data_IF_218386037780
#
_entry.id   IF_218386037780
#
_cell.length_a   1.000
_cell.length_b   1.000
_cell.length_c   1.000
_cell.angle_alpha   90.00
_cell.angle_beta   90.00
_cell.angle_gamma   90.00
#
_symmetry.space_group_name_H-M   'P 1'
#
loop_
_entity.id
_entity.type
_entity.pdbx_description
1 polymer ?
#
# COMPACT_ATOMS: atom_id res chain seq x y z
N UNK A 1 -26.34 -3.69 25.81
CA UNK A 1 -25.15 -2.27 25.82
C UNK A 1 -23.84 -3.42 25.88
N UNK A 2 -23.59 -3.80 24.59
CA UNK A 2 -21.85 -4.57 24.05
C UNK A 2 -22.12 -3.93 22.64
N UNK A 3 -21.73 -3.14 22.09
CA UNK A 3 -21.35 -2.53 20.39
C UNK A 3 -20.36 -1.73 20.31
N UNK A 4 -19.24 -2.20 20.85
CA UNK A 4 -17.85 -2.03 20.97
C UNK A 4 -17.01 -3.49 20.67
N UNK A 5 -16.40 -3.45 19.57
CA UNK A 5 -15.50 -4.65 18.96
C UNK A 5 -14.23 -3.37 19.89
N UNK A 6 -13.72 -4.01 21.04
CA UNK A 6 -12.50 -3.31 21.90
C UNK A 6 -11.01 -3.19 20.71
N UNK A 7 -10.80 -2.19 20.74
CA UNK A 7 -9.69 -2.16 20.19
C UNK A 7 -8.60 -2.73 20.85
N UNK A 8 -7.64 -3.68 19.71
CA UNK A 8 -6.37 -4.24 19.98
C UNK A 8 -5.73 -3.59 21.26
N UNK A 9 -5.32 -4.00 21.93
CA UNK A 9 -4.17 -3.54 23.01
C UNK A 9 -2.80 -3.40 22.53
N UNK A 10 -2.34 -4.13 21.40
CA UNK A 10 -1.14 -3.83 20.85
C UNK A 10 -1.43 -4.21 19.16
N UNK A 11 -0.81 -3.35 18.44
CA UNK A 11 -0.85 -2.87 16.71
C UNK A 11 0.28 -2.64 16.53
N UNK A 12 1.53 -3.04 17.08
CA UNK A 12 2.77 -2.89 16.53
C UNK A 12 3.96 -3.67 17.76
N UNK A 13 4.67 -4.62 16.74
CA UNK A 13 5.45 -5.45 17.42
C UNK A 13 6.99 -4.87 16.63
N UNK A 14 7.75 -4.80 17.53
CA UNK A 14 9.07 -4.31 17.11
C UNK A 14 9.92 -5.55 17.39
N UNK A 15 10.55 -6.15 16.18
CA UNK A 15 10.97 -7.22 15.49
C UNK A 15 12.51 -6.65 14.87
N UNK A 16 13.59 -7.18 15.65
CA UNK A 16 14.98 -6.90 15.66
C UNK A 16 15.00 -5.81 15.61
N UNK A 17 13.84 -4.57 15.89
CA UNK A 17 13.78 -2.84 16.38
C UNK A 17 13.10 -2.57 15.22
N UNK A 18 12.71 -3.16 14.15
CA UNK A 18 11.93 -2.66 13.03
C UNK A 18 10.39 -2.83 13.71
N UNK A 19 9.57 -1.68 13.49
CA UNK A 19 8.16 -1.55 13.90
C UNK A 19 7.22 -2.20 13.23
N UNK A 20 6.78 -3.70 13.35
CA UNK A 20 5.63 -4.10 12.34
C UNK A 20 4.78 -4.09 12.53
N UNK A 21 3.52 -3.10 11.72
CA UNK A 21 2.41 -3.11 12.14
C UNK A 21 1.35 -3.89 11.81
N UNK A 22 0.36 -4.15 12.27
CA UNK A 22 -0.51 -5.21 12.22
C UNK A 22 -1.54 -4.75 11.14
N UNK A 23 -1.68 -3.78 10.66
CA UNK A 23 -2.45 -2.96 9.75
C UNK A 23 -1.61 -3.88 7.87
N UNK A 24 -0.36 -3.21 8.11
CA UNK A 24 0.85 -3.68 7.29
C UNK A 24 0.23 -5.09 6.57
N UNK A 25 0.40 -6.06 7.66
CA UNK A 25 0.15 -7.41 7.91
C UNK A 25 -0.98 -7.97 7.20
N UNK A 26 -2.62 -7.15 7.44
CA UNK A 26 -4.03 -7.24 7.25
C UNK A 26 -3.92 -7.18 5.16
N UNK A 27 -2.81 -5.95 4.71
CA UNK A 27 -3.00 -5.41 3.78
C UNK A 27 -2.31 -6.54 3.07
N UNK A 28 -0.90 -6.90 3.35
CA UNK A 28 -0.05 -7.89 2.83
C UNK A 28 -0.81 -8.95 2.59
N UNK A 29 -1.50 -9.60 3.43
CA UNK A 29 -2.55 -10.89 3.03
C UNK A 29 -3.48 -10.39 2.21
N UNK A 30 -4.06 -9.41 2.51
CA UNK A 30 -5.06 -8.99 1.24
C UNK A 30 -4.87 -9.36 0.02
N UNK A 31 -3.28 -8.75 -0.29
CA UNK A 31 -2.96 -9.09 -1.58
C UNK A 31 -2.48 -10.25 -2.14
N UNK A 32 -1.88 -11.08 -1.24
CA UNK A 32 -1.46 -12.19 -1.87
C UNK A 32 -2.59 -13.21 -2.27
N UNK A 33 -3.67 -12.66 -0.68
CA UNK A 33 -5.02 -13.22 -1.05
C UNK A 33 -5.90 -13.06 -2.93
N UNK A 34 -5.72 -11.48 -3.16
CA UNK A 34 -6.20 -11.23 -4.33
C UNK A 34 -5.15 -11.99 -5.45
N UNK A 35 -3.91 -11.93 -5.21
CA UNK A 35 -3.18 -12.24 -6.68
C UNK A 35 -3.42 -13.65 -6.48
N UNK A 36 -4.01 -14.60 -5.39
CA UNK A 36 -3.94 -16.20 -5.56
C UNK A 36 -5.24 -16.42 -6.11
N UNK A 37 -6.24 -15.45 -5.71
CA UNK A 37 -7.89 -15.93 -6.49
C UNK A 37 -7.75 -15.71 -8.10
N UNK A 38 -6.70 -14.24 -8.05
CA UNK A 38 -6.83 -13.74 -9.80
C UNK A 38 -6.07 -15.01 -10.62
N UNK A 39 -5.17 -15.52 -9.75
CA UNK A 39 -4.07 -16.86 -10.58
C UNK A 39 -4.80 -17.64 -10.85
N UNK A 40 -5.43 -18.30 -10.14
CA UNK A 40 -6.60 -19.46 -9.96
C UNK A 40 -7.62 -19.17 -11.37
N UNK A 41 -8.59 -17.79 -10.95
CA UNK A 41 -9.35 -17.48 -12.08
C UNK A 41 -9.00 -17.59 -13.50
N UNK A 42 -7.61 -17.05 -13.56
CA UNK A 42 -7.10 -16.55 -14.89
C UNK A 42 -6.41 -18.28 -15.72
N UNK A 43 -5.69 -19.01 -14.54
CA UNK A 43 -5.25 -20.51 -14.95
C UNK A 43 -6.71 -20.94 -15.76
N UNK A 44 -8.12 -20.70 -14.64
CA UNK A 44 -9.12 -21.60 -15.61
C UNK A 44 -9.41 -21.40 -17.01
N UNK A 45 -8.68 -19.70 -17.61
CA UNK A 45 -9.25 -19.15 -18.50
C UNK A 45 -7.87 -19.33 -19.94
N UNK A 46 -7.37 -20.25 -18.91
CA UNK A 46 -5.64 -20.85 -19.81
C UNK A 46 -4.88 -19.82 -19.87
N UNK A 47 -5.05 -18.24 -18.92
CA UNK A 47 -3.74 -18.19 -18.94
C UNK A 47 -2.41 -18.67 -18.54
N UNK A 48 -1.01 -18.33 -18.92
CA UNK A 48 -0.21 -18.82 -18.48
C UNK A 48 0.38 -19.11 -17.08
N UNK A 49 0.90 -19.90 -15.95
CA UNK A 49 1.31 -19.64 -14.72
C UNK A 49 2.24 -18.48 -14.49
N UNK A 50 2.16 -18.12 -13.50
CA UNK A 50 2.42 -16.34 -13.07
C UNK A 50 2.06 -15.59 -13.48
N UNK A 51 1.30 -15.49 -15.00
CA UNK A 51 0.69 -13.82 -15.45
C UNK A 51 -0.04 -13.11 -14.29
N UNK A 52 -0.72 -13.40 -13.14
CA UNK A 52 -0.43 -12.52 -12.01
C UNK A 52 0.21 -11.75 -11.29
N UNK A 53 1.57 -12.56 -11.10
CA UNK A 53 2.45 -12.61 -10.27
C UNK A 53 3.49 -11.23 -10.91
N UNK A 54 3.21 -11.49 -12.59
CA UNK A 54 4.23 -10.80 -13.93
C UNK A 54 3.65 -9.10 -13.67
N UNK A 55 2.37 -9.73 -14.00
CA UNK A 55 1.84 -7.92 -13.32
C UNK A 55 1.40 -7.33 -12.22
N UNK A 56 1.39 -8.74 -10.75
CA UNK A 56 2.09 -7.51 -10.05
C UNK A 56 3.27 -6.76 -9.66
N UNK A 57 4.08 -7.82 -10.40
CA UNK A 57 5.45 -6.99 -9.81
C UNK A 57 5.59 -5.71 -10.74
N UNK A 58 5.18 -5.30 -11.18
CA UNK A 58 4.95 -3.83 -11.94
C UNK A 58 4.18 -2.90 -10.86
N UNK A 59 3.00 -3.62 -10.97
CA UNK A 59 1.44 -2.62 -10.65
C UNK A 59 1.54 -1.98 -9.15
N UNK A 60 2.10 -3.01 -8.30
CA UNK A 60 2.64 -2.68 -6.94
C UNK A 60 3.62 -1.45 -6.72
N UNK A 61 5.09 -1.44 -7.60
CA UNK A 61 5.59 -0.20 -7.40
C UNK A 61 5.01 0.88 -8.05
N UNK A 62 4.33 0.17 -9.29
CA UNK A 62 3.54 1.91 -9.90
C UNK A 62 2.47 2.49 -9.35
N UNK A 63 1.71 1.58 -8.25
CA UNK A 63 0.62 2.20 -7.48
C UNK A 63 1.53 3.12 -6.00
N UNK A 64 2.28 2.38 -5.87
CA UNK A 64 2.99 3.01 -4.93
C UNK A 64 3.46 4.68 -5.14
N UNK A 65 4.07 4.51 -6.44
CA UNK A 65 4.67 6.15 -6.90
C UNK A 65 3.28 7.20 -7.31
N UNK A 66 2.39 6.50 -7.64
CA UNK A 66 1.12 7.03 -8.10
C UNK A 66 0.79 7.47 -6.85
N UNK A 67 0.58 6.49 -5.58
CA UNK A 67 -0.11 7.27 -4.27
C UNK A 67 0.63 8.11 -4.10
N UNK A 68 2.18 8.17 -3.89
CA UNK A 68 2.89 9.26 -3.92
C UNK A 68 2.58 10.32 -4.08
N UNK A 69 2.59 10.69 -5.69
CA UNK A 69 2.25 11.40 -6.28
C UNK A 69 1.29 12.36 -6.24
N UNK A 70 0.20 11.63 -5.86
CA UNK A 70 -1.21 11.96 -5.58
C UNK A 70 -1.50 12.66 -4.27
N UNK A 71 -0.69 12.65 -3.44
CA UNK A 71 -0.53 12.87 -2.40
C UNK A 71 -0.05 14.15 -1.89
N UNK A 72 1.42 14.44 -3.01
CA UNK A 72 2.39 15.21 -2.99
C UNK A 72 1.42 16.66 -4.05
N UNK A 73 0.15 16.31 -4.82
CA UNK A 73 -0.60 17.04 -5.53
C UNK A 73 -1.60 17.24 -4.77
N UNK A 74 -1.77 16.63 -3.84
CA UNK A 74 -3.14 16.91 -3.12
C UNK A 74 -2.44 17.75 -1.78
N UNK A 75 -1.82 17.92 -1.18
CA UNK A 75 -1.03 18.40 0.09
C UNK A 75 0.39 19.19 -0.57
N UNK A 76 0.36 20.33 -1.49
CA UNK A 76 1.16 20.57 -1.88
C UNK A 76 2.29 21.88 -0.43
N UNK A 77 1.03 22.39 -0.02
CA UNK A 77 1.72 23.07 1.09
C UNK A 77 2.40 22.29 1.77
N UNK A 78 2.37 21.24 2.39
CA UNK A 78 3.14 20.54 2.48
C UNK A 78 4.98 20.32 2.52
N UNK A 79 5.30 19.97 1.37
CA UNK A 79 6.47 20.22 0.79
C UNK A 79 6.85 21.28 -0.37
N UNK A 80 5.85 22.27 -0.34
CA UNK A 80 6.20 23.83 -1.23
C UNK A 80 5.83 24.88 -0.34
N UNK A 81 5.56 24.68 0.74
CA UNK A 81 5.19 25.83 1.88
C UNK A 81 6.06 26.68 2.34
N UNK A 82 5.78 27.31 3.46
CA UNK A 82 6.52 28.32 4.03
C UNK A 82 7.72 27.59 4.71
N UNK A 83 7.36 26.25 4.90
CA UNK A 83 7.62 25.45 5.86
C UNK A 83 8.08 24.12 5.46
N UNK A 84 7.75 23.90 4.01
CA UNK A 84 7.83 22.94 3.15
C UNK A 84 9.71 22.00 2.97
N UNK A 85 9.48 20.74 3.26
CA UNK A 85 10.69 19.98 2.21
C UNK A 85 10.68 19.18 0.92
N UNK A 86 10.88 19.81 -0.26
CA UNK A 86 10.77 19.45 -1.32
C UNK A 86 10.93 17.78 -1.11
N UNK A 87 12.65 18.07 -0.84
CA UNK A 87 12.79 16.19 -0.90
C UNK A 87 12.04 14.95 0.14
N UNK A 88 11.72 16.03 0.87
CA UNK A 88 10.23 15.31 1.65
C UNK A 88 9.43 14.48 0.97
N UNK A 89 9.13 14.66 -0.67
CA UNK A 89 8.55 13.97 -1.12
C UNK A 89 8.51 12.67 -1.52
N UNK A 90 9.83 12.67 -1.70
CA UNK A 90 11.22 10.91 -1.95
C UNK A 90 10.25 10.27 -1.00
N UNK A 91 10.03 10.69 0.43
CA UNK A 91 10.03 9.65 1.51
C UNK A 91 8.92 8.97 1.61
N UNK A 92 8.60 8.10 1.50
CA UNK A 92 7.71 7.12 0.73
C UNK A 92 7.58 6.42 2.33
N UNK A 93 8.33 6.04 3.13
CA UNK A 93 7.86 5.58 4.34
C UNK A 93 7.77 6.72 5.39
N UNK A 94 7.68 8.02 5.36
CA UNK A 94 7.23 8.82 6.50
C UNK A 94 5.45 8.76 6.10
N UNK A 95 5.08 8.01 5.58
CA UNK A 95 3.66 8.28 5.01
C UNK A 95 3.56 9.17 3.71
N UNK A 96 1.96 9.42 4.45
CA UNK A 96 1.34 10.35 2.85
C UNK A 96 1.36 9.57 1.32
N UNK A 97 0.28 8.40 1.61
CA UNK A 97 0.50 7.38 0.20
C UNK A 97 -1.63 7.68 -0.07
N UNK A 98 -1.73 8.40 -1.32
CA UNK A 98 -3.15 8.68 -1.61
C UNK A 98 -3.54 6.95 -2.43
N UNK A 99 -4.47 6.73 -1.65
CA UNK A 99 -5.56 5.71 -2.16
C UNK A 99 -6.03 5.91 -3.68
N UNK A 100 -6.40 6.83 -4.18
CA UNK A 100 -6.79 7.28 -5.53
C UNK A 100 -5.35 6.97 -6.47
N UNK A 101 -4.67 7.76 -6.19
CA UNK A 101 -3.28 7.54 -6.44
C UNK A 101 -2.78 6.00 -6.52
N UNK A 102 -2.34 5.32 -5.85
CA UNK A 102 -2.51 3.73 -6.29
C UNK A 102 -3.22 3.32 -7.11
N UNK A 103 -4.63 3.25 -6.93
CA UNK A 103 -5.23 2.72 -8.19
C UNK A 103 -5.20 3.24 -8.99
N UNK A 104 -5.13 4.31 -9.33
CA UNK A 104 -4.74 4.99 -10.79
C UNK A 104 -3.33 4.30 -11.62
N UNK A 105 -2.12 4.54 -10.15
CA UNK A 105 -0.62 3.69 -10.49
C UNK A 105 -0.73 2.33 -10.71
N UNK A 106 -1.91 1.43 -10.46
CA UNK A 106 -1.37 -0.08 -10.65
C UNK A 106 -2.51 -1.14 -9.99
#
# INVERSE_FOLDING_TARGET
>A
MYASIPSPSVGVWHVLGVPIRAYALCIVLGIALACWIAETRLRRRGAPRYAVLDIAVWAVPFGIVGARIYHVLTSPQQYFGEHGDPIAALFIWKGGLGIWGAVAGG
#
